data_IF_139524402210
#
_entry.id   IF_139524402210
#
_cell.length_a   1.000
_cell.length_b   1.000
_cell.length_c   1.000
_cell.angle_alpha   90.00
_cell.angle_beta   90.00
_cell.angle_gamma   90.00
#
_symmetry.space_group_name_H-M   'P 1'
#
loop_
_entity.id
_entity.type
_entity.pdbx_description
1 polymer ?
#
# COMPACT_ATOMS: atom_id res chain seq x y z
N UNK A 1 44.47 -10.49 -30.36
CA UNK A 1 44.55 -11.74 -31.14
C UNK A 1 42.74 -11.95 -31.10
N UNK A 2 42.08 -11.33 -31.72
CA UNK A 2 41.01 -12.17 -32.99
C UNK A 2 40.01 -13.03 -32.04
N UNK A 3 38.55 -13.02 -32.14
CA UNK A 3 37.76 -12.49 -33.00
C UNK A 3 36.49 -12.99 -32.31
N UNK A 4 35.65 -11.62 -31.79
CA UNK A 4 34.33 -11.47 -32.95
C UNK A 4 33.78 -12.20 -33.43
N UNK A 5 32.42 -12.34 -32.72
CA UNK A 5 31.31 -13.18 -33.16
C UNK A 5 29.65 -13.26 -32.79
N UNK A 6 29.69 -11.55 -32.23
CA UNK A 6 28.06 -11.29 -33.50
C UNK A 6 26.94 -12.10 -33.37
N UNK A 7 25.86 -11.34 -32.79
CA UNK A 7 24.49 -11.70 -32.64
C UNK A 7 23.84 -11.82 -33.78
N UNK A 8 23.15 -12.99 -33.92
CA UNK A 8 22.59 -13.31 -34.62
C UNK A 8 21.41 -12.59 -34.44
N UNK A 9 20.81 -11.52 -35.31
CA UNK A 9 19.26 -10.82 -35.23
C UNK A 9 18.53 -12.23 -36.56
N UNK A 10 17.80 -12.34 -35.70
CA UNK A 10 16.72 -13.18 -36.91
C UNK A 10 16.32 -12.34 -38.06
N UNK A 11 16.38 -12.42 -39.37
CA UNK A 11 15.97 -11.24 -40.23
C UNK A 11 15.22 -12.80 -40.87
N UNK A 12 13.75 -12.77 -40.45
CA UNK A 12 12.77 -13.30 -41.27
C UNK A 12 12.79 -12.33 -42.97
N UNK A 13 12.91 -13.13 -43.63
CA UNK A 13 12.56 -12.45 -44.88
C UNK A 13 11.38 -12.81 -45.24
N UNK A 14 10.83 -12.03 -45.59
CA UNK A 14 8.86 -12.29 -46.31
C UNK A 14 9.62 -12.07 -47.65
N UNK A 15 9.96 -13.03 -48.60
CA UNK A 15 9.66 -13.35 -49.99
C UNK A 15 8.33 -13.45 -50.48
N UNK A 16 7.82 -12.55 -50.28
CA UNK A 16 6.20 -12.19 -50.84
C UNK A 16 6.22 -11.78 -52.29
N UNK A 17 6.46 -12.04 -53.66
CA UNK A 17 6.33 -11.63 -54.69
C UNK A 17 5.18 -10.92 -55.05
N UNK A 18 4.84 -9.77 -55.15
CA UNK A 18 3.86 -8.72 -55.68
C UNK A 18 4.50 -7.72 -56.36
N UNK A 19 4.59 -7.83 -57.85
CA UNK A 19 5.09 -7.23 -58.22
C UNK A 19 4.59 -6.17 -58.66
N UNK A 20 4.30 -4.91 -57.92
CA UNK A 20 3.82 -3.36 -58.42
C UNK A 20 5.29 -2.39 -58.54
N UNK A 21 5.44 -1.73 -59.46
CA UNK A 21 6.30 -0.96 -60.06
C UNK A 21 6.23 0.20 -59.81
N UNK A 22 6.66 0.38 -58.19
CA UNK A 22 6.33 1.96 -57.61
C UNK A 22 7.68 2.95 -58.19
N UNK A 23 7.82 4.11 -58.45
CA UNK A 23 8.48 5.21 -59.50
C UNK A 23 9.35 5.53 -58.18
N UNK A 24 10.86 5.88 -58.39
CA UNK A 24 11.48 6.65 -57.24
C UNK A 24 10.96 7.86 -56.33
N UNK A 25 10.08 8.29 -57.25
CA UNK A 25 8.94 9.24 -56.28
C UNK A 25 8.14 8.48 -55.44
N UNK A 26 7.41 7.79 -55.59
CA UNK A 26 6.43 7.48 -54.58
C UNK A 26 7.22 6.18 -53.52
N UNK A 27 8.29 5.66 -53.77
CA UNK A 27 8.52 5.29 -52.60
C UNK A 27 9.15 5.97 -51.80
N UNK A 28 9.92 7.69 -52.55
CA UNK A 28 10.34 8.36 -51.69
C UNK A 28 9.20 9.11 -50.66
N UNK A 29 8.10 9.10 -51.30
CA UNK A 29 6.62 9.68 -50.64
C UNK A 29 6.38 8.58 -49.50
N UNK A 30 6.25 6.99 -50.12
CA UNK A 30 5.95 6.61 -48.67
C UNK A 30 6.75 6.43 -47.13
N UNK A 31 8.32 6.01 -47.82
CA UNK A 31 8.82 6.66 -46.80
C UNK A 31 9.04 7.77 -46.31
N UNK A 32 8.66 9.51 -46.73
CA UNK A 32 8.09 10.23 -46.31
C UNK A 32 7.14 10.15 -45.09
N UNK A 33 6.11 9.38 -45.77
CA UNK A 33 4.91 9.02 -44.64
C UNK A 33 5.31 7.82 -43.61
N UNK A 34 5.72 7.25 -43.86
CA UNK A 34 5.94 6.09 -42.66
C UNK A 34 6.87 6.91 -41.35
N UNK A 35 7.79 8.08 -42.09
CA UNK A 35 8.71 8.65 -40.84
C UNK A 35 7.87 9.47 -40.40
N UNK A 36 6.94 9.98 -40.98
CA UNK A 36 5.81 11.36 -40.87
C UNK A 36 4.99 10.60 -39.57
N UNK A 37 4.79 9.46 -39.66
CA UNK A 37 3.66 8.59 -38.95
C UNK A 37 4.77 8.29 -37.59
N UNK A 38 5.79 7.81 -37.55
CA UNK A 38 6.52 7.59 -36.10
C UNK A 38 6.34 9.51 -35.86
N UNK A 39 5.51 10.19 -36.00
CA UNK A 39 6.25 11.66 -35.03
C UNK A 39 5.52 11.12 -33.81
N UNK A 40 6.59 11.88 -33.10
CA UNK A 40 7.05 11.38 -31.39
C UNK A 40 5.29 11.66 -31.02
N UNK A 41 4.32 10.69 -30.41
CA UNK A 41 4.07 10.82 -29.68
C UNK A 41 4.90 10.72 -28.19
N UNK A 42 5.82 11.94 -27.72
CA UNK A 42 6.45 11.86 -26.55
C UNK A 42 5.54 11.84 -25.53
N UNK A 43 4.78 10.48 -24.75
CA UNK A 43 4.15 10.62 -23.78
C UNK A 43 4.73 11.83 -22.93
N UNK A 44 4.16 12.49 -22.24
CA UNK A 44 4.05 13.40 -21.30
C UNK A 44 4.83 13.20 -19.85
N UNK A 45 5.37 13.19 -19.33
CA UNK A 45 6.36 12.93 -18.24
C UNK A 45 5.33 12.62 -16.81
N UNK A 46 4.49 11.50 -16.41
CA UNK A 46 3.16 11.76 -15.46
C UNK A 46 3.42 12.87 -14.46
N UNK A 47 5.03 13.12 -14.47
CA UNK A 47 5.69 14.16 -12.67
C UNK A 47 6.49 14.79 -13.34
N UNK A 48 6.51 16.37 -13.34
CA UNK A 48 7.24 17.21 -13.94
C UNK A 48 7.31 18.08 -12.45
N UNK A 49 8.84 19.41 -12.87
CA UNK A 49 8.85 20.03 -12.12
C UNK A 49 8.04 21.26 -12.11
N UNK A 50 7.60 22.42 -11.68
CA UNK A 50 6.93 23.23 -11.41
C UNK A 50 8.28 24.33 -11.96
N UNK A 51 8.64 24.42 -13.47
CA UNK A 51 9.46 24.92 -13.89
C UNK A 51 10.79 24.88 -13.18
N UNK A 52 11.80 25.78 -12.78
CA UNK A 52 12.77 25.01 -12.37
C UNK A 52 12.63 25.25 -10.89
N UNK A 53 11.40 25.15 -9.89
CA UNK A 53 11.58 25.29 -8.62
C UNK A 53 11.42 23.78 -8.35
N UNK A 54 11.32 23.42 -6.82
CA UNK A 54 11.37 21.98 -6.41
C UNK A 54 10.00 21.31 -6.35
N UNK A 55 9.06 21.96 -6.72
CA UNK A 55 7.56 21.58 -6.59
C UNK A 55 7.32 20.49 -7.68
N UNK A 56 6.86 19.40 -7.41
CA UNK A 56 6.07 18.73 -8.47
C UNK A 56 4.58 18.84 -8.73
N UNK A 57 4.81 19.26 -10.39
CA UNK A 57 3.58 18.86 -10.66
C UNK A 57 3.09 17.36 -11.32
N UNK A 58 1.80 16.78 -10.67
CA UNK A 58 1.71 15.45 -11.11
C UNK A 58 0.51 16.24 -12.07
N UNK A 59 0.89 15.03 -13.26
CA UNK A 59 -0.12 14.95 -14.20
C UNK A 59 -1.34 14.16 -14.33
N UNK A 60 -2.86 14.19 -15.06
CA UNK A 60 -3.70 13.06 -14.47
C UNK A 60 -4.09 12.92 -15.70
N UNK A 61 -4.21 11.56 -16.11
CA UNK A 61 -4.85 10.37 -17.16
C UNK A 61 -6.34 11.63 -17.17
N UNK A 62 -6.81 11.08 -18.49
CA UNK A 62 -8.35 11.59 -18.81
C UNK A 62 -9.11 11.02 -17.45
N UNK A 63 -9.24 9.31 -16.80
CA UNK A 63 -9.79 8.61 -15.94
C UNK A 63 -9.63 9.28 -14.54
N UNK A 64 -8.40 10.53 -14.66
CA UNK A 64 -8.20 11.37 -13.41
C UNK A 64 -6.99 10.79 -12.54
N UNK A 65 -6.60 9.36 -12.83
CA UNK A 65 -5.20 8.27 -12.40
C UNK A 65 -3.74 9.42 -12.16
N UNK A 66 -3.69 9.62 -11.38
CA UNK A 66 -2.08 10.32 -11.15
C UNK A 66 -0.74 9.45 -10.27
N UNK A 67 0.13 9.44 -10.59
CA UNK A 67 1.35 8.56 -9.84
C UNK A 67 1.13 8.79 -8.50
N UNK A 68 1.35 7.60 -8.19
CA UNK A 68 1.40 7.91 -6.05
C UNK A 68 2.41 8.70 -5.34
N UNK A 69 1.75 9.44 -4.64
CA UNK A 69 2.92 10.19 -4.08
C UNK A 69 3.64 9.37 -2.58
N UNK A 70 4.40 8.73 -2.70
CA UNK A 70 5.38 7.83 -1.65
C UNK A 70 6.15 8.63 -0.48
N UNK A 71 6.24 10.01 -1.03
CA UNK A 71 6.53 10.66 -0.14
C UNK A 71 6.77 10.69 1.49
N UNK A 72 5.41 10.64 1.63
CA UNK A 72 4.85 10.74 3.60
C UNK A 72 4.97 8.96 3.56
N UNK A 73 6.17 7.91 3.42
CA UNK A 73 6.26 6.58 3.95
C UNK A 73 7.11 7.06 5.63
N UNK A 74 6.76 6.47 6.22
CA UNK A 74 7.78 6.11 7.51
C UNK A 74 6.48 6.90 8.50
N UNK A 75 7.39 7.05 9.90
CA UNK A 75 6.34 7.25 10.97
C UNK A 75 5.51 8.52 10.82
N UNK A 76 4.78 8.85 11.48
CA UNK A 76 4.13 10.29 11.28
C UNK A 76 3.51 10.59 10.02
N UNK A 77 3.52 9.60 9.06
CA UNK A 77 3.82 10.16 7.63
C UNK A 77 5.20 11.09 7.05
N UNK A 78 6.31 10.62 7.06
CA UNK A 78 7.58 10.77 7.52
C UNK A 78 7.90 12.38 7.68
N UNK A 79 9.12 13.14 8.41
CA UNK A 79 9.64 14.45 8.88
C UNK A 79 9.07 14.45 10.25
N UNK A 80 8.64 13.46 10.89
CA UNK A 80 8.18 13.41 12.38
C UNK A 80 9.52 12.57 12.91
N UNK A 81 10.23 13.20 14.13
CA UNK A 81 11.02 12.21 14.82
C UNK A 81 10.21 11.23 15.76
N UNK A 82 10.80 10.43 15.87
CA UNK A 82 10.53 9.05 16.68
C UNK A 82 10.15 9.25 18.20
N UNK A 83 8.81 8.74 18.68
CA UNK A 83 8.99 9.59 20.16
C UNK A 83 9.99 8.32 20.96
N UNK A 84 10.41 9.06 21.65
CA UNK A 84 11.27 8.71 22.64
C UNK A 84 11.15 8.43 23.95
N UNK A 85 11.32 7.70 25.21
CA UNK A 85 10.76 7.20 26.33
C UNK A 85 12.10 7.43 27.27
N UNK A 86 12.35 7.71 28.47
CA UNK A 86 12.95 7.30 29.56
C UNK A 86 12.84 6.20 29.89
N UNK A 87 11.64 5.42 30.29
CA UNK A 87 10.96 4.05 30.85
C UNK A 87 11.75 3.36 29.66
N UNK A 88 12.76 2.50 29.98
CA UNK A 88 13.76 1.72 28.78
C UNK A 88 13.95 0.54 29.67
N UNK A 89 13.57 -0.88 28.87
CA UNK A 89 13.64 -2.15 29.35
C UNK A 89 14.46 -2.52 28.06
N UNK A 90 15.96 -2.65 28.36
CA UNK A 90 17.17 -3.44 27.42
C UNK A 90 16.91 -5.04 27.20
N UNK A 91 17.37 -5.54 26.28
CA UNK A 91 17.22 -6.63 26.08
C UNK A 91 18.44 -6.73 25.20
N UNK A 92 19.45 -7.53 26.34
CA UNK A 92 21.21 -8.10 25.97
C UNK A 92 21.30 -9.26 24.86
N UNK A 93 22.32 -9.22 24.82
CA UNK A 93 22.42 -10.86 23.55
C UNK A 93 21.56 -12.06 24.47
N UNK A 94 20.89 -12.91 24.00
CA UNK A 94 20.45 -14.17 24.64
C UNK A 94 20.92 -15.37 23.10
N UNK A 95 21.45 -16.59 24.32
CA UNK A 95 22.03 -17.83 23.86
C UNK A 95 20.61 -18.44 23.48
N UNK A 96 20.08 -18.71 22.01
CA UNK A 96 19.22 -20.03 22.03
C UNK A 96 17.96 -19.24 21.58
N UNK A 97 17.00 -19.56 21.63
CA UNK A 97 15.75 -18.62 22.22
C UNK A 97 15.62 -17.44 22.45
N UNK A 98 15.17 -16.49 22.02
CA UNK A 98 15.10 -14.77 22.47
C UNK A 98 13.40 -14.51 22.59
N UNK A 99 12.55 -15.27 22.25
CA UNK A 99 11.24 -14.90 21.96
C UNK A 99 10.22 -14.44 22.98
N UNK A 100 10.86 -15.80 24.30
CA UNK A 100 10.09 -14.98 25.92
C UNK A 100 10.67 -14.17 26.56
N UNK A 101 12.19 -14.07 25.95
CA UNK A 101 13.00 -12.72 26.64
C UNK A 101 12.36 -11.71 26.27
N UNK A 102 12.28 -11.41 24.87
CA UNK A 102 11.44 -10.59 24.13
C UNK A 102 9.98 -9.79 24.41
N UNK A 103 9.12 -11.27 24.61
CA UNK A 103 7.95 -11.00 25.06
C UNK A 103 7.73 -10.41 26.17
N UNK A 104 8.64 -10.89 27.28
CA UNK A 104 8.60 -10.31 29.20
C UNK A 104 8.67 -8.99 28.64
N UNK A 105 10.71 -8.58 28.19
CA UNK A 105 10.27 -7.44 28.09
C UNK A 105 8.90 -6.17 27.24
N UNK A 106 8.35 -6.87 26.48
CA UNK A 106 7.31 -6.20 26.09
C UNK A 106 6.02 -5.85 26.98
N UNK A 107 5.80 -7.05 27.62
CA UNK A 107 4.95 -7.20 29.02
C UNK A 107 4.94 -6.49 30.09
N UNK A 108 6.37 -6.33 30.86
CA UNK A 108 6.84 -5.39 31.36
C UNK A 108 6.68 -3.61 30.68
N UNK A 109 6.78 -3.40 29.81
CA UNK A 109 6.84 -1.88 28.94
C UNK A 109 5.12 -1.99 28.70
N UNK A 110 4.56 -2.81 28.84
CA UNK A 110 2.89 -2.51 28.31
C UNK A 110 2.15 -2.44 29.51
N UNK A 111 2.71 -3.24 30.91
CA UNK A 111 2.38 -2.45 32.56
C UNK A 111 2.59 -1.19 32.61
N UNK A 112 3.45 -0.57 31.75
CA UNK A 112 3.70 1.19 32.29
C UNK A 112 2.58 1.91 31.95
N UNK A 113 2.61 3.04 32.79
CA UNK A 113 1.78 3.99 32.63
C UNK A 113 1.63 4.35 31.19
N UNK A 114 1.13 5.15 30.71
CA UNK A 114 0.91 5.75 29.26
C UNK A 114 1.01 7.03 29.42
N UNK A 115 1.79 7.98 29.08
CA UNK A 115 2.49 8.97 29.43
C UNK A 115 2.72 9.81 27.83
N UNK A 116 1.83 10.97 27.60
CA UNK A 116 1.92 12.23 25.95
C UNK A 116 1.66 10.40 25.25
N UNK A 117 0.67 9.54 25.46
CA UNK A 117 1.56 8.22 24.37
C UNK A 117 2.21 7.46 24.07
N UNK A 118 3.30 7.25 25.19
CA UNK A 118 4.06 5.82 25.31
C UNK A 118 4.09 5.76 26.87
N UNK A 119 4.30 4.43 26.57
CA UNK A 119 4.29 3.80 28.12
C UNK A 119 6.30 3.17 28.29
N UNK A 120 6.56 3.19 27.25
CA UNK A 120 8.29 2.95 27.03
C UNK A 120 8.68 2.34 25.78
N UNK A 121 10.14 1.89 25.80
CA UNK A 121 11.03 1.47 24.93
C UNK A 121 11.06 -0.15 25.66
N UNK A 122 11.18 -0.83 24.69
CA UNK A 122 11.94 -2.31 24.48
C UNK A 122 13.34 -1.99 23.69
N UNK A 123 14.27 -1.46 24.22
CA UNK A 123 15.31 -2.21 23.13
C UNK A 123 16.54 -3.32 23.00
N UNK A 124 16.05 -3.47 21.96
CA UNK A 124 17.20 -4.62 21.82
C UNK A 124 18.49 -4.29 21.08
N UNK A 125 19.48 -5.07 21.81
CA UNK A 125 20.92 -4.60 22.03
C UNK A 125 20.88 -5.17 20.35
N UNK A 126 22.86 -4.47 19.99
CA UNK A 126 22.95 -5.29 18.67
C UNK A 126 23.33 -6.43 19.01
N UNK A 127 23.20 -7.59 17.84
CA UNK A 127 23.28 -8.68 17.79
C UNK A 127 22.24 -9.73 16.69
N UNK A 128 21.78 -10.96 17.18
CA UNK A 128 21.09 -11.91 16.49
C UNK A 128 20.46 -12.42 17.13
N UNK A 129 19.10 -12.15 16.99
CA UNK A 129 17.87 -12.45 18.56
C UNK A 129 16.70 -14.06 17.61
N UNK A 130 17.13 -15.11 17.85
CA UNK A 130 16.40 -16.27 17.38
C UNK A 130 15.04 -16.48 18.04
N UNK A 131 13.66 -16.34 17.33
CA UNK A 131 12.65 -16.14 18.22
C UNK A 131 12.29 -17.29 16.96
N UNK A 132 11.59 -18.22 17.38
CA UNK A 132 10.51 -19.60 17.00
C UNK A 132 9.22 -19.10 17.47
N UNK A 133 8.85 -18.17 18.13
CA UNK A 133 7.45 -17.50 18.35
C UNK A 133 7.11 -16.28 17.69
N UNK A 134 6.29 -15.82 17.53
CA UNK A 134 5.30 -14.52 17.24
C UNK A 134 5.96 -13.38 18.67
N UNK A 135 6.48 -12.61 18.34
CA UNK A 135 6.39 -11.46 19.16
C UNK A 135 4.94 -10.40 19.16
N UNK A 136 4.05 -10.04 20.34
CA UNK A 136 3.04 -10.08 20.11
C UNK A 136 2.98 -8.30 20.90
N UNK A 137 2.50 -7.46 20.43
CA UNK A 137 2.57 -6.02 20.89
C UNK A 137 0.78 -5.33 20.98
N UNK A 138 0.09 -6.09 22.38
CA UNK A 138 -1.07 -5.96 22.69
C UNK A 138 -1.38 -4.78 23.04
N UNK A 139 -0.10 -3.84 23.45
CA UNK A 139 -0.82 -2.62 24.14
C UNK A 139 -0.83 -1.47 23.46
N UNK A 140 -0.76 -0.47 23.30
CA UNK A 140 -0.24 1.16 22.41
C UNK A 140 0.50 1.42 23.68
N UNK A 141 1.16 2.17 23.03
CA UNK A 141 2.38 3.06 23.32
C UNK A 141 3.41 2.55 23.82
N UNK A 142 4.21 0.99 23.22
CA UNK A 142 5.09 0.64 23.20
C UNK A 142 5.86 0.96 22.09
N UNK A 143 7.55 0.88 22.15
CA UNK A 143 8.23 1.29 21.30
C UNK A 143 9.15 0.19 21.19
N UNK A 144 8.98 -0.45 19.84
CA UNK A 144 10.35 -1.58 19.83
C UNK A 144 10.78 -1.47 19.05
N UNK A 145 12.37 -1.28 19.69
CA UNK A 145 13.67 -0.47 18.30
C UNK A 145 15.45 -1.45 18.88
N UNK A 146 15.54 -1.46 17.56
CA UNK A 146 17.27 -2.29 17.96
C UNK A 146 18.21 -1.14 17.47
N UNK A 147 19.51 -1.70 17.44
CA UNK A 147 20.80 -0.55 16.76
C UNK A 147 21.10 -0.12 15.63
N UNK A 148 19.69 -0.08 14.84
CA UNK A 148 19.83 -0.38 13.88
C UNK A 148 20.27 -1.17 12.26
N UNK A 149 20.32 -1.22 11.37
CA UNK A 149 20.08 -2.09 9.88
C UNK A 149 21.61 -2.51 9.44
N UNK A 150 22.55 -1.37 10.12
CA UNK A 150 23.66 -1.42 9.35
C UNK A 150 24.70 -3.02 10.25
N UNK A 151 25.93 -2.56 9.63
CA UNK A 151 26.92 -3.66 10.24
C UNK A 151 27.17 -3.68 11.88
N UNK A 152 26.43 -4.85 12.64
CA UNK A 152 26.59 -4.33 13.91
C UNK A 152 25.33 -4.06 14.44
N UNK A 153 23.97 -4.15 13.38
CA UNK A 153 22.93 -3.92 14.28
C UNK A 153 22.49 -4.60 14.78
N UNK A 154 20.84 -4.54 14.90
CA UNK A 154 20.26 -6.08 15.49
C UNK A 154 19.27 -6.13 14.43
N UNK A 155 19.37 -7.98 14.38
CA UNK A 155 18.54 -9.03 13.61
C UNK A 155 17.68 -9.75 14.60
N UNK A 156 16.40 -9.92 13.92
CA UNK A 156 15.26 -10.84 14.83
C UNK A 156 15.57 -11.75 13.31
N UNK A 157 15.72 -12.96 14.19
CA UNK A 157 15.87 -14.07 13.05
C UNK A 157 14.68 -15.28 13.20
N UNK A 158 14.02 -15.07 12.46
CA UNK A 158 12.60 -15.82 12.52
C UNK A 158 13.02 -17.51 12.37
N UNK A 159 13.65 -18.62 13.38
CA UNK A 159 13.59 -20.10 13.32
C UNK A 159 11.95 -20.86 13.89
N UNK A 160 12.58 -21.82 13.44
CA UNK A 160 11.31 -23.39 13.73
C UNK A 160 10.34 -22.85 12.63
N UNK A 161 8.95 -23.08 13.29
CA UNK A 161 7.65 -23.13 12.31
C UNK A 161 7.96 -21.81 11.21
N UNK A 162 7.31 -21.55 10.85
CA UNK A 162 6.56 -20.78 9.72
C UNK A 162 5.79 -19.59 10.52
N UNK A 163 5.98 -18.56 11.22
CA UNK A 163 5.03 -17.79 11.91
C UNK A 163 5.44 -16.26 11.43
N UNK A 164 4.31 -15.27 12.14
CA UNK A 164 4.57 -14.03 12.22
C UNK A 164 5.60 -13.55 12.93
N UNK A 165 6.37 -12.36 12.46
CA UNK A 165 6.97 -12.18 13.45
C UNK A 165 6.89 -11.32 14.69
N UNK A 166 6.03 -10.45 14.44
CA UNK A 166 5.46 -9.50 15.38
C UNK A 166 4.31 -9.23 14.77
N UNK A 167 3.24 -9.12 16.12
CA UNK A 167 1.63 -8.84 15.78
C UNK A 167 1.16 -8.59 16.62
N UNK A 168 0.66 -6.65 16.05
CA UNK A 168 0.25 -5.41 16.63
C UNK A 168 -1.96 -5.91 17.06
N UNK A 169 -2.18 -5.49 18.11
CA UNK A 169 -3.56 -5.87 18.43
C UNK A 169 -4.27 -5.42 17.27
N UNK A 170 -3.99 -3.79 16.85
CA UNK A 170 -4.66 -2.91 16.58
C UNK A 170 -4.70 -3.11 15.32
N UNK A 171 -3.95 -4.09 14.51
CA UNK A 171 -3.64 -3.96 12.91
C UNK A 171 -5.30 -4.82 12.55
N UNK A 172 -6.16 -4.08 12.00
CA UNK A 172 -7.18 -4.59 10.41
C UNK A 172 -6.51 -5.75 9.77
N UNK A 173 -7.34 -6.51 10.86
CA UNK A 173 -6.73 -8.35 10.09
C UNK A 173 -6.97 -8.07 8.37
N UNK A 174 -5.80 -8.31 7.78
CA UNK A 174 -5.85 -8.65 6.48
C UNK A 174 -6.40 -10.27 6.38
N UNK A 175 -7.33 -10.42 6.47
CA UNK A 175 -8.38 -11.75 7.01
C UNK A 175 -8.42 -12.79 5.85
N UNK A 176 -8.10 -13.95 5.93
CA UNK A 176 -7.94 -15.00 4.83
C UNK A 176 -9.68 -15.61 5.51
N UNK A 177 -10.57 -15.26 4.95
CA UNK A 177 -11.98 -16.04 5.45
C UNK A 177 -12.71 -15.13 6.47
N UNK A 178 -14.23 -15.52 6.29
CA UNK A 178 -15.16 -14.84 7.08
C UNK A 178 -15.22 -15.28 8.72
N UNK A 179 -14.31 -16.20 9.12
CA UNK A 179 -14.66 -16.99 10.82
C UNK A 179 -13.44 -16.32 11.70
N UNK A 180 -12.64 -15.58 10.68
CA UNK A 180 -11.52 -14.73 11.16
C UNK A 180 -11.69 -13.70 12.06
N UNK A 181 -12.69 -12.65 11.61
CA UNK A 181 -13.27 -11.61 12.31
C UNK A 181 -14.16 -11.96 13.21
N UNK A 182 -14.08 -12.80 13.54
CA UNK A 182 -15.17 -13.10 15.52
C UNK A 182 -13.78 -12.69 15.93
N UNK A 183 -12.39 -13.52 15.78
CA UNK A 183 -11.46 -13.01 16.94
C UNK A 183 -11.08 -11.79 17.13
N UNK A 184 -10.55 -11.12 15.97
CA UNK A 184 -9.78 -9.65 16.13
C UNK A 184 -10.78 -8.78 16.80
N UNK A 185 -11.97 -9.19 17.07
CA UNK A 185 -13.56 -8.20 17.28
C UNK A 185 -13.40 -8.07 18.54
N UNK A 186 -12.88 -9.46 18.91
CA UNK A 186 -12.82 -9.84 20.99
C UNK A 186 -11.78 -9.38 21.36
N UNK A 187 -10.73 -9.05 20.62
CA UNK A 187 -9.42 -8.98 21.22
C UNK A 187 -9.26 -7.58 21.47
N UNK A 188 -9.93 -6.38 20.67
CA UNK A 188 -10.29 -4.99 20.21
C UNK A 188 -11.20 -4.25 21.52
N UNK A 189 -11.34 -5.11 22.24
CA UNK A 189 -12.58 -5.13 23.22
C UNK A 189 -11.93 -4.39 24.88
N UNK A 190 -10.38 -4.31 24.88
CA UNK A 190 -9.24 -4.20 26.04
C UNK A 190 -8.61 -3.07 25.49
N UNK A 191 -9.19 -2.00 26.14
CA UNK A 191 -8.43 -0.82 26.28
C UNK A 191 -8.66 0.09 24.99
N UNK A 192 -9.37 1.36 24.98
CA UNK A 192 -9.73 2.28 24.36
C UNK A 192 -10.58 1.97 23.20
N UNK A 193 -11.58 2.99 23.59
CA UNK A 193 -13.07 2.57 22.87
C UNK A 193 -12.98 3.18 21.12
N UNK A 194 -12.82 2.34 20.25
CA UNK A 194 -13.03 2.76 19.09
C UNK A 194 -14.03 1.73 18.98
N UNK A 195 -15.50 2.22 19.43
CA UNK A 195 -16.72 2.10 19.17
C UNK A 195 -17.36 2.14 17.46
N UNK A 196 -16.55 1.29 16.58
CA UNK A 196 -16.78 1.78 15.00
C UNK A 196 -17.27 0.52 14.40
N UNK A 197 -18.37 -0.20 14.83
CA UNK A 197 -19.22 -1.03 13.95
C UNK A 197 -20.07 -0.33 13.30
N UNK A 198 -20.50 1.05 13.01
CA UNK A 198 -21.32 1.42 12.02
C UNK A 198 -21.40 0.96 10.77
N UNK A 199 -22.79 0.70 9.98
CA UNK A 199 -22.94 0.04 8.97
C UNK A 199 -22.31 0.70 7.77
N UNK A 200 -21.51 -0.46 6.94
CA UNK A 200 -21.02 -0.03 5.62
C UNK A 200 -21.16 1.02 4.98
N UNK A 201 -20.87 2.09 4.07
CA UNK A 201 -21.33 3.62 3.93
C UNK A 201 -20.80 2.83 2.10
N UNK A 202 -21.85 3.17 1.28
CA UNK A 202 -21.29 2.53 -0.51
C UNK A 202 -20.56 3.49 -0.80
N UNK A 203 -19.87 3.62 -1.33
CA UNK A 203 -18.91 4.62 -2.05
C UNK A 203 -19.64 4.74 -3.44
N UNK A 204 -19.94 5.99 -4.00
CA UNK A 204 -20.72 5.92 -5.52
C UNK A 204 -20.23 6.25 -6.79
N UNK A 205 -18.82 6.53 -6.69
CA UNK A 205 -18.45 6.43 -7.38
C UNK A 205 -18.33 5.09 -8.37
N UNK A 206 -18.31 5.33 -9.85
CA UNK A 206 -18.23 3.85 -10.86
C UNK A 206 -16.72 4.04 -10.66
N UNK A 207 -15.86 4.69 -10.81
CA UNK A 207 -14.34 4.98 -10.50
C UNK A 207 -13.49 5.72 -9.56
N UNK A 208 -12.72 4.87 -8.65
CA UNK A 208 -12.12 5.95 -7.96
C UNK A 208 -10.63 6.10 -8.32
N UNK A 209 -10.00 7.04 -8.51
CA UNK A 209 -8.97 7.68 -9.73
C UNK A 209 -7.42 7.00 -8.56
N UNK A 210 -6.39 6.44 -9.24
CA UNK A 210 -5.04 6.53 -8.44
C UNK A 210 -4.77 7.71 -7.97
N UNK A 211 -4.41 7.83 -6.61
CA UNK A 211 -3.76 9.17 -5.58
C UNK A 211 -4.72 9.83 -5.53
N UNK A 212 -6.37 9.70 -5.87
CA UNK A 212 -7.47 10.76 -4.98
C UNK A 212 -7.15 10.63 -3.81
N UNK A 213 -7.34 11.54 -3.22
CA UNK A 213 -7.77 11.69 -1.84
C UNK A 213 -9.24 12.53 -1.61
N UNK A 214 -10.38 11.86 -2.74
CA UNK A 214 -11.43 12.05 -2.79
C UNK A 214 -12.32 11.31 -3.15
N UNK A 215 -13.46 10.78 -2.47
CA UNK A 215 -14.28 10.17 -2.83
C UNK A 215 -15.73 10.48 -2.25
N UNK A 216 -16.79 9.69 -3.32
CA UNK A 216 -17.96 10.44 -2.69
C UNK A 216 -18.86 9.07 -2.40
N UNK A 217 -19.86 9.59 -1.49
CA UNK A 217 -20.18 8.51 -0.89
C UNK A 217 -21.61 8.80 -0.35
N UNK A 218 -22.43 7.64 -0.30
CA UNK A 218 -24.37 7.29 -0.40
C UNK A 218 -24.51 8.39 0.64
N UNK A 219 -23.74 8.31 1.94
CA UNK A 219 -23.97 9.39 2.95
C UNK A 219 -22.90 9.50 4.16
N UNK A 220 -22.74 10.99 4.50
CA UNK A 220 -22.15 11.28 5.46
C UNK A 220 -22.80 11.66 6.78
N UNK A 221 -23.76 11.14 7.33
CA UNK A 221 -24.55 11.89 8.13
C UNK A 221 -23.99 10.89 9.16
N UNK A 222 -23.34 9.94 9.60
CA UNK A 222 -22.27 9.24 10.70
C UNK A 222 -21.17 9.77 10.89
N UNK A 223 -20.68 10.51 9.85
CA UNK A 223 -19.17 10.94 9.88
C UNK A 223 -18.74 12.51 10.48
N UNK A 224 -17.69 12.74 10.67
CA UNK A 224 -17.22 13.97 11.04
C UNK A 224 -15.43 14.03 10.33
N UNK A 225 -15.10 15.34 10.34
CA UNK A 225 -13.73 15.64 10.35
C UNK A 225 -13.11 15.40 11.37
N UNK A 226 -11.82 14.67 11.03
CA UNK A 226 -11.12 14.00 12.50
C UNK A 226 -11.21 12.25 12.27
N UNK A 227 -12.25 11.49 12.11
CA UNK A 227 -12.82 10.77 12.13
C UNK A 227 -12.04 9.77 11.07
N UNK A 228 -11.28 8.42 12.04
CA UNK A 228 -10.76 7.50 10.89
C UNK A 228 -11.94 6.40 10.53
N UNK A 229 -11.76 6.54 9.28
CA UNK A 229 -12.29 4.99 8.62
C UNK A 229 -11.64 4.02 8.04
N UNK A 230 -12.10 3.42 7.66
CA UNK A 230 -11.78 2.19 7.07
C UNK A 230 -12.50 1.65 5.53
N UNK A 231 -11.85 2.31 4.34
CA UNK A 231 -12.07 1.72 3.28
C UNK A 231 -11.66 0.11 2.55
N UNK A 232 -12.92 -0.60 2.14
CA UNK A 232 -13.28 -1.74 2.00
C UNK A 232 -13.19 -1.97 0.85
N UNK A 233 -12.26 -3.20 -0.07
CA UNK A 233 -12.64 -3.60 -1.55
C UNK A 233 -12.42 -5.13 -1.65
N UNK A 234 -13.29 -5.66 -2.44
CA UNK A 234 -13.06 -7.03 -2.21
C UNK A 234 -12.18 -7.23 -3.34
N UNK A 235 -11.29 -8.49 -4.02
CA UNK A 235 -10.68 -8.76 -5.13
C UNK A 235 -11.15 -9.39 -5.91
N UNK A 236 -11.76 -8.90 -7.40
CA UNK A 236 -12.71 -9.34 -7.80
C UNK A 236 -11.59 -9.94 -8.59
N UNK A 237 -12.08 -11.14 -9.29
CA UNK A 237 -11.61 -12.20 -10.38
C UNK A 237 -10.87 -10.88 -11.73
N UNK A 238 -11.98 -10.43 -12.57
CA UNK A 238 -11.39 -9.75 -13.40
C UNK A 238 -10.12 -8.64 -12.94
N UNK A 239 -10.04 -7.77 -11.67
CA UNK A 239 -8.91 -7.72 -11.13
C UNK A 239 -7.34 -8.04 -10.90
N UNK A 240 -7.71 -9.36 -10.21
CA UNK A 240 -6.37 -10.62 -9.97
C UNK A 240 -6.05 -10.68 -11.46
N UNK A 241 -7.09 -11.22 -12.63
CA UNK A 241 -6.37 -11.21 -13.71
C UNK A 241 -5.77 -10.22 -14.61
N UNK A 242 -6.66 -8.45 -14.43
CA UNK A 242 -5.80 -8.02 -15.05
C UNK A 242 -4.98 -7.44 -14.08
N UNK A 243 -4.51 -7.64 -12.81
CA UNK A 243 -2.89 -7.80 -12.45
C UNK A 243 -2.10 -8.28 -12.61
N UNK A 244 -2.43 -9.75 -14.04
CA UNK A 244 -1.24 -10.95 -13.88
C UNK A 244 -1.03 -11.57 -12.12
N UNK A 245 -2.13 -11.28 -11.25
CA UNK A 245 -2.26 -12.27 -10.15
C UNK A 245 -2.50 -13.75 -10.20
N UNK A 246 -3.13 -14.07 -11.40
CA UNK A 246 -3.53 -15.39 -11.79
C UNK A 246 -2.63 -16.52 -12.72
N UNK A 247 -1.79 -15.54 -13.21
CA UNK A 247 -0.62 -16.62 -13.86
C UNK A 247 0.72 -16.66 -13.74
N UNK A 248 0.89 -16.01 -12.04
CA UNK A 248 2.62 -16.14 -11.46
C UNK A 248 2.70 -17.60 -11.48
N UNK A 249 4.25 -17.66 -11.72
CA UNK A 249 4.72 -18.62 -11.81
C UNK A 249 6.05 -18.84 -11.24
N UNK A 250 6.20 -20.04 -9.88
CA UNK A 250 7.58 -20.34 -8.96
C UNK A 250 7.90 -21.81 -9.63
N UNK A 251 9.50 -21.90 -9.98
CA UNK A 251 10.23 -22.85 -10.39
C UNK A 251 8.95 -24.27 -11.38
N UNK A 252 8.00 -23.44 -12.55
CA UNK A 252 7.10 -24.20 -13.00
C UNK A 252 5.81 -24.73 -12.34
N UNK A 253 5.66 -24.10 -11.24
CA UNK A 253 4.38 -24.14 -10.58
C UNK A 253 3.52 -22.53 -10.42
N UNK A 254 2.33 -22.84 -10.20
CA UNK A 254 1.27 -21.88 -10.33
C UNK A 254 1.19 -21.34 -9.31
N UNK A 255 1.46 -20.06 -8.63
CA UNK A 255 1.39 -19.07 -7.64
C UNK A 255 -0.17 -18.61 -7.11
N UNK A 256 -0.76 -19.01 -6.36
CA UNK A 256 -1.75 -18.43 -6.14
C UNK A 256 -1.13 -16.74 -5.18
N UNK A 257 -1.41 -15.86 -5.49
CA UNK A 257 -0.93 -14.50 -4.39
C UNK A 257 -2.21 -13.91 -3.60
N UNK A 258 -2.87 -13.99 -4.28
CA UNK A 258 -4.46 -13.53 -4.03
C UNK A 258 -5.70 -14.75 -4.43
N UNK A 259 -6.75 -14.90 -2.95
CA UNK A 259 -7.87 -15.35 -3.38
C UNK A 259 -8.80 -14.25 -3.86
N UNK A 260 -9.82 -14.70 -4.78
CA UNK A 260 -10.86 -13.79 -4.81
C UNK A 260 -11.64 -13.88 -3.74
N UNK A 261 -12.60 -12.91 -3.36
CA UNK A 261 -13.22 -12.37 -2.21
C UNK A 261 -12.07 -12.00 -1.56
N UNK A 262 -11.14 -11.72 -1.70
CA UNK A 262 -10.32 -11.39 -0.29
C UNK A 262 -10.45 -9.90 -0.08
N UNK A 263 -10.66 -9.49 0.82
CA UNK A 263 -11.10 -7.80 1.60
C UNK A 263 -9.60 -7.19 1.49
N UNK A 264 -9.75 -6.15 0.71
CA UNK A 264 -8.56 -5.39 0.95
C UNK A 264 -9.05 -4.22 1.41
N UNK A 265 -7.98 -3.63 2.76
CA UNK A 265 -8.86 -2.77 3.25
C UNK A 265 -7.76 -1.74 3.65
N UNK A 266 -8.38 -0.16 3.32
CA UNK A 266 -7.17 1.01 3.79
C UNK A 266 -7.79 1.47 5.01
N UNK A 267 -6.84 2.27 6.15
CA UNK A 267 -7.01 3.32 7.08
C UNK A 267 -6.87 4.52 6.86
N UNK A 268 -7.94 5.75 6.45
CA UNK A 268 -7.73 6.71 6.52
C UNK A 268 -8.07 7.88 7.31
N UNK A 269 -8.00 9.11 7.76
CA UNK A 269 -8.61 9.80 8.25
C UNK A 269 -8.81 10.91 7.69
N UNK A 270 -10.35 11.56 7.76
CA UNK A 270 -11.25 12.75 7.16
C UNK A 270 -10.52 13.26 7.47
N UNK A 271 -10.29 14.46 6.39
CA UNK A 271 -9.65 16.00 6.85
C UNK A 271 -10.50 16.99 6.54
N UNK A 272 -11.54 16.72 5.55
CA UNK A 272 -12.55 17.43 5.13
C UNK A 272 -13.82 17.02 4.56
N UNK A 273 -15.00 17.43 4.62
CA UNK A 273 -16.41 17.42 4.18
C UNK A 273 -16.68 17.96 3.31
N UNK A 274 -17.66 17.72 2.25
CA UNK A 274 -18.34 18.81 1.52
C UNK A 274 -19.63 17.85 1.22
N UNK A 275 -20.50 18.85 1.92
CA UNK A 275 -22.18 18.10 1.53
C UNK A 275 -22.78 18.87 -0.01
N UNK A 276 -22.92 17.98 -0.98
CA UNK A 276 -23.67 18.38 -2.27
C UNK A 276 -25.22 18.14 -1.72
N UNK A 277 -25.90 19.42 -1.99
CA UNK A 277 -27.52 19.28 -1.90
C UNK A 277 -27.14 18.84 -3.76
N UNK A 278 -27.76 18.06 -4.12
CA UNK A 278 -28.39 18.10 -5.55
C UNK A 278 -29.71 18.90 -5.94
N UNK A 279 -29.52 19.90 -5.94
CA UNK A 279 -30.55 20.40 -6.50
C UNK A 279 -31.04 19.58 -7.76
N UNK A 280 -32.12 18.55 -7.40
CA UNK A 280 -32.88 18.11 -8.01
C UNK A 280 -33.95 18.81 -8.13
N UNK A 281 -34.43 19.80 -9.00
CA UNK A 281 -35.80 20.36 -8.99
C UNK A 281 -36.82 18.91 -9.62
N UNK A 282 -36.98 18.50 -8.59
CA UNK A 282 -38.15 17.49 -8.71
C UNK A 282 -39.10 17.48 -7.58
N UNK A 283 -40.17 17.97 -7.84
CA UNK A 283 -41.51 17.95 -7.27
C UNK A 283 -41.17 16.27 -5.96
N UNK A 284 -41.69 15.84 -5.07
CA UNK A 284 -41.01 14.80 -4.03
C UNK A 284 -39.83 13.80 -3.83
N UNK A 285 -39.39 13.71 -2.92
CA UNK A 285 -38.52 12.81 -2.53
C UNK A 285 -36.83 13.34 -2.16
N UNK A 286 -36.60 13.85 -1.52
CA UNK A 286 -35.40 13.66 -0.69
C UNK A 286 -34.09 12.71 -0.93
N UNK A 287 -32.92 13.12 -1.85
CA UNK A 287 -31.25 12.24 -1.73
C UNK A 287 -31.02 13.01 -2.30
N UNK A 288 -30.01 13.25 -1.01
CA UNK A 288 -28.60 14.13 -1.34
C UNK A 288 -27.10 13.19 -1.57
N UNK A 289 -26.03 13.84 -1.44
CA UNK A 289 -24.91 12.81 -2.35
C UNK A 289 -24.02 13.57 -1.54
N UNK A 290 -23.43 13.07 -1.01
CA UNK A 290 -22.02 13.55 0.14
C UNK A 290 -20.36 13.37 -0.62
N UNK A 291 -19.59 14.30 -0.38
CA UNK A 291 -18.43 14.28 -0.98
C UNK A 291 -17.65 14.13 0.28
N UNK A 292 -16.31 13.44 0.24
CA UNK A 292 -15.44 13.52 1.45
C UNK A 292 -14.09 14.29 0.63
N UNK A 293 -13.49 15.33 1.20
CA UNK A 293 -12.32 15.23 0.63
C UNK A 293 -11.25 15.27 1.73
N UNK A 294 -10.28 14.32 1.82
CA UNK A 294 -9.58 13.85 2.37
C UNK A 294 -7.95 14.32 2.03
#
# INVERSE_FOLDING_TARGET
MKDAKQSRLYQIQLQGRWGVFLNKSMKAALLLSLVLLNGLCAAELPVSLVGSGPELKYLKTERGDQVCDFSHAGFGGGGVAFPTSNNKKSVGSVTGDASDAIQSAINQVAAMPLVDGVRGVVELSAGTYNCSKTLAIKTSGIILRGAGSAAGGTVIKLTGKPHIAIELAHEVAITDGKESKKKAREAAASEGKSKGSSKPIKITDDYVPSGTCVINIQSASSLKAGDTIEITREATKDWIHFMGMDNLMDAGKLETWMKEDRSISYVRKIKSMKIFESMRQTRSGIGGTHRILE
#
